data_IF_040204954740
#
_entry.id   IF_040204954740
#
_cell.length_a   1.000
_cell.length_b   1.000
_cell.length_c   1.000
_cell.angle_alpha   90.00
_cell.angle_beta   90.00
_cell.angle_gamma   90.00
#
_symmetry.space_group_name_H-M   'P 1'
#
loop_
_entity.id
_entity.type
_entity.pdbx_description
1 polymer ?
#
# COMPACT_ATOMS: atom_id res chain seq x y z
N UNK A 1 50.13 6.07 -26.79
CA UNK A 1 48.62 6.75 -26.89
C UNK A 1 47.58 6.09 -26.16
N UNK A 2 47.09 4.88 -27.04
CA UNK A 2 45.87 3.93 -26.71
C UNK A 2 45.50 3.77 -25.68
N UNK A 3 46.94 3.73 -24.71
CA UNK A 3 46.66 3.42 -23.11
C UNK A 3 46.57 4.37 -22.43
N UNK A 4 46.81 5.56 -22.50
CA UNK A 4 46.02 6.65 -21.72
C UNK A 4 45.27 7.18 -21.80
N UNK A 5 44.71 6.72 -23.24
CA UNK A 5 42.98 7.53 -23.19
C UNK A 5 42.34 6.38 -22.58
N UNK A 6 42.23 4.95 -22.36
CA UNK A 6 41.50 3.81 -22.08
C UNK A 6 42.00 4.47 -20.81
N UNK A 7 42.90 4.79 -19.70
CA UNK A 7 43.03 5.15 -18.37
C UNK A 7 42.29 6.58 -17.99
N UNK A 8 42.04 7.35 -18.79
CA UNK A 8 41.26 8.40 -18.80
C UNK A 8 39.86 7.94 -18.73
N UNK A 9 39.43 7.54 -19.95
CA UNK A 9 38.05 7.13 -20.40
C UNK A 9 37.80 6.11 -18.66
N UNK A 10 38.65 4.96 -18.16
CA UNK A 10 37.79 4.62 -16.72
C UNK A 10 37.75 6.13 -16.10
N UNK A 11 38.94 6.54 -15.69
CA UNK A 11 38.97 7.82 -14.68
C UNK A 11 37.28 8.50 -14.36
N UNK A 12 36.60 8.88 -16.05
CA UNK A 12 35.72 9.77 -15.95
C UNK A 12 34.80 8.71 -15.71
N UNK A 13 34.69 7.86 -15.96
CA UNK A 13 33.28 6.61 -15.91
C UNK A 13 33.19 6.43 -14.22
N UNK A 14 34.44 6.24 -13.65
CA UNK A 14 34.59 6.62 -12.42
C UNK A 14 34.00 7.40 -11.84
N UNK A 15 34.30 8.94 -12.01
CA UNK A 15 33.79 10.09 -11.46
C UNK A 15 32.39 10.23 -11.73
N UNK A 16 32.16 9.68 -13.10
CA UNK A 16 30.51 9.90 -13.15
C UNK A 16 30.03 9.05 -12.50
N UNK A 17 30.34 7.61 -12.31
CA UNK A 17 29.30 6.89 -11.51
C UNK A 17 29.20 7.43 -9.99
N UNK A 18 30.40 8.12 -9.03
CA UNK A 18 30.30 8.55 -7.96
C UNK A 18 29.32 9.81 -7.90
N UNK A 19 29.13 10.46 -9.05
CA UNK A 19 28.59 11.44 -9.18
C UNK A 19 26.93 11.22 -9.26
N UNK A 20 26.47 9.94 -9.56
CA UNK A 20 25.25 9.65 -10.19
C UNK A 20 25.16 8.82 -8.61
N UNK A 21 25.87 8.05 -7.82
CA UNK A 21 25.85 7.65 -6.87
C UNK A 21 25.30 8.73 -5.81
N UNK A 22 26.08 9.35 -5.89
CA UNK A 22 25.78 11.04 -4.52
C UNK A 22 24.42 11.28 -5.07
N UNK A 23 24.01 11.52 -6.28
CA UNK A 23 23.08 12.23 -6.65
C UNK A 23 21.48 11.06 -5.85
N UNK A 24 21.71 9.89 -5.99
CA UNK A 24 20.59 9.01 -5.92
C UNK A 24 20.55 8.95 -4.63
N UNK A 25 21.88 8.90 -3.45
CA UNK A 25 21.63 8.96 -2.35
C UNK A 25 21.07 9.76 -1.71
N UNK A 26 21.37 11.15 -2.58
CA UNK A 26 20.68 12.65 -1.61
C UNK A 26 19.22 12.43 -2.35
N UNK A 27 18.62 11.82 -3.81
CA UNK A 27 16.88 11.45 -3.72
C UNK A 27 16.37 10.45 -2.64
N UNK A 28 17.59 9.00 -2.41
CA UNK A 28 17.05 8.46 -1.33
C UNK A 28 16.64 9.03 0.10
N UNK A 29 17.87 10.04 0.43
CA UNK A 29 17.51 10.78 1.87
C UNK A 29 15.84 11.90 2.07
N UNK A 30 15.78 12.45 0.34
CA UNK A 30 14.79 13.34 0.35
C UNK A 30 13.44 12.27 0.41
N UNK A 31 13.87 11.23 -0.07
CA UNK A 31 12.06 10.59 -0.48
C UNK A 31 12.00 10.05 1.16
N UNK A 32 13.17 9.64 2.27
CA UNK A 32 13.07 9.18 3.26
C UNK A 32 12.46 10.53 4.37
N UNK A 33 13.15 11.62 4.42
CA UNK A 33 12.37 12.66 5.22
C UNK A 33 11.03 12.76 4.52
N UNK A 34 10.66 12.90 3.21
CA UNK A 34 9.16 13.13 2.58
C UNK A 34 8.29 12.11 3.29
N UNK A 35 8.76 10.69 3.74
CA UNK A 35 7.99 9.66 4.53
C UNK A 35 7.52 9.83 5.68
N UNK A 36 8.59 10.38 6.56
CA UNK A 36 8.93 10.79 8.14
C UNK A 36 8.07 12.21 7.89
N UNK A 37 8.45 12.89 7.74
CA UNK A 37 7.01 14.12 7.77
C UNK A 37 5.70 14.29 7.21
N UNK A 38 5.17 12.76 6.42
CA UNK A 38 4.09 12.18 6.30
C UNK A 38 3.95 11.40 7.41
N UNK A 39 4.87 10.83 8.30
CA UNK A 39 4.42 9.87 9.54
C UNK A 39 3.69 11.14 10.41
N UNK A 40 4.91 12.12 10.24
CA UNK A 40 4.42 13.20 11.29
C UNK A 40 2.36 13.84 11.25
N UNK A 41 2.89 14.46 10.44
CA UNK A 41 1.52 14.87 9.40
C UNK A 41 0.18 13.96 9.82
N UNK A 42 0.59 12.44 9.90
CA UNK A 42 -0.83 11.93 10.03
C UNK A 42 -0.89 11.42 11.19
N UNK A 43 -0.23 11.63 12.68
CA UNK A 43 -0.52 11.77 13.81
C UNK A 43 -1.28 12.90 14.30
N UNK A 44 -1.59 13.99 13.59
CA UNK A 44 -2.05 15.34 13.83
C UNK A 44 -3.42 14.99 13.26
N UNK A 45 -3.76 13.82 12.21
CA UNK A 45 -5.02 14.07 11.23
C UNK A 45 -5.99 13.47 12.09
N UNK A 46 -7.47 14.30 12.26
CA UNK A 46 -8.55 13.48 12.78
C UNK A 46 -8.62 12.28 12.82
N UNK A 47 -8.42 11.33 11.85
CA UNK A 47 -8.20 9.69 11.81
C UNK A 47 -7.31 9.39 12.71
N UNK A 48 -6.28 10.18 13.35
CA UNK A 48 -5.57 9.24 14.40
C UNK A 48 -6.49 8.97 15.95
N UNK A 49 -7.00 10.47 15.81
CA UNK A 49 -7.65 10.52 16.94
C UNK A 49 -8.73 9.52 16.99
N UNK A 50 -9.73 9.12 15.96
CA UNK A 50 -10.67 8.60 15.83
C UNK A 50 -10.01 6.69 15.87
N UNK A 51 -9.01 6.56 15.09
CA UNK A 51 -7.98 4.99 15.32
C UNK A 51 -8.12 4.50 16.58
N UNK A 52 -7.21 5.74 17.46
CA UNK A 52 -7.03 5.65 19.29
C UNK A 52 -8.31 5.24 20.07
N UNK A 53 -9.20 5.32 19.42
CA UNK A 53 -10.70 5.49 20.38
C UNK A 53 -11.45 3.83 19.34
N UNK A 54 -11.18 3.45 18.51
CA UNK A 54 -11.23 2.47 17.93
C UNK A 54 -10.95 1.27 18.76
N UNK A 55 -11.75 0.05 18.67
CA UNK A 55 -11.37 -1.04 19.12
C UNK A 55 -11.02 -2.18 18.18
N UNK A 56 -10.31 -3.32 18.94
CA UNK A 56 -10.25 -4.75 18.10
C UNK A 56 -11.51 -5.31 17.17
N UNK A 57 -11.33 -5.13 16.37
CA UNK A 57 -12.69 -5.70 15.62
C UNK A 57 -13.27 -7.21 15.93
N UNK A 58 -14.43 -7.36 16.58
CA UNK A 58 -15.27 -8.63 17.47
C UNK A 58 -16.46 -8.66 16.79
N UNK A 59 -17.22 -9.66 16.01
CA UNK A 59 -16.10 -10.49 15.58
C UNK A 59 -15.41 -10.00 14.55
N UNK A 60 -14.16 -11.33 14.29
CA UNK A 60 -13.49 -10.81 12.95
C UNK A 60 -14.03 -10.67 12.15
N UNK A 61 -13.33 -9.58 11.00
CA UNK A 61 -13.51 -9.02 9.34
C UNK A 61 -13.80 -10.58 8.54
N UNK A 62 -15.32 -10.60 7.81
CA UNK A 62 -15.44 -11.39 7.19
C UNK A 62 -16.03 -11.12 6.00
N UNK A 63 -16.04 -11.40 4.90
CA UNK A 63 -16.38 -11.43 3.49
C UNK A 63 -15.81 -10.05 2.83
N UNK A 64 -16.39 -9.53 2.40
CA UNK A 64 -16.38 -7.91 1.08
C UNK A 64 -16.46 -7.10 2.16
N UNK A 65 -15.69 -6.21 2.15
CA UNK A 65 -15.97 -4.25 2.79
C UNK A 65 -15.66 -3.66 2.11
N UNK A 66 -16.22 -2.59 1.38
CA UNK A 66 -15.47 -1.67 0.25
C UNK A 66 -15.06 -0.80 1.30
N UNK A 67 -13.78 -0.28 0.11
CA UNK A 67 -12.76 0.71 0.59
C UNK A 67 -13.08 2.22 0.58
N UNK A 68 -12.48 3.22 0.98
CA UNK A 68 -12.47 4.49 0.78
C UNK A 68 -10.75 5.04 1.16
N UNK A 69 -10.34 6.20 0.33
CA UNK A 69 -8.86 6.45 0.88
C UNK A 69 -9.25 8.07 0.57
N UNK A 70 -10.08 8.61 0.74
CA UNK A 70 -10.54 9.75 0.91
C UNK A 70 -10.03 10.55 -1.29
N UNK A 71 -9.73 9.63 -1.79
CA UNK A 71 -9.71 10.18 -3.44
C UNK A 71 -9.80 8.96 -4.25
N UNK A 72 -10.17 9.12 -5.45
CA UNK A 72 -10.22 8.51 -6.66
C UNK A 72 -8.89 7.42 -6.89
N UNK A 73 -9.63 6.13 -6.72
CA UNK A 73 -8.46 5.10 -6.57
C UNK A 73 -9.51 3.96 -7.55
N UNK A 74 -8.19 2.94 -7.69
CA UNK A 74 -8.72 1.42 -8.85
C UNK A 74 -9.11 0.78 -7.59
N UNK A 75 -8.60 0.70 -6.14
CA UNK A 75 -8.90 0.12 -5.34
C UNK A 75 -10.64 0.25 -4.93
N UNK A 76 -11.09 -1.11 -4.64
CA UNK A 76 -12.89 -1.19 -4.58
C UNK A 76 -12.82 -1.47 -2.89
N UNK A 77 -12.09 -2.21 -2.24
CA UNK A 77 -12.03 -2.54 -0.88
C UNK A 77 -10.80 -4.05 -0.60
N UNK A 78 -11.87 -4.75 0.09
CA UNK A 78 -10.68 -6.08 0.98
C UNK A 78 -11.64 -6.84 1.01
N UNK A 79 -12.08 -8.21 0.70
CA UNK A 79 -12.38 -9.83 0.89
C UNK A 79 -11.25 -10.38 2.01
N UNK A 80 -11.90 -10.80 3.58
CA UNK A 80 -11.51 -11.51 4.22
C UNK A 80 -12.04 -12.69 4.53
N UNK A 81 -10.97 -13.56 4.89
CA UNK A 81 -11.56 -14.86 5.46
C UNK A 81 -11.38 -15.29 6.83
N UNK A 82 -12.16 -14.69 7.85
CA UNK A 82 -11.82 -15.02 9.41
C UNK A 82 -11.27 -16.14 9.68
N UNK A 83 -11.78 -17.01 9.31
CA UNK A 83 -11.65 -19.20 9.23
C UNK A 83 -9.88 -19.27 8.82
N UNK A 84 -9.13 -18.90 7.93
CA UNK A 84 -8.13 -18.97 7.67
C UNK A 84 -7.24 -17.94 7.91
N UNK A 85 -8.00 -16.82 8.73
CA UNK A 85 -6.58 -15.50 8.72
C UNK A 85 -5.97 -14.97 8.04
N UNK A 86 -6.55 -14.52 6.66
CA UNK A 86 -6.58 -14.78 5.51
C UNK A 86 -6.97 -13.41 4.65
N UNK A 87 -6.97 -12.71 3.41
CA UNK A 87 -7.87 -11.97 2.41
C UNK A 87 -7.25 -11.38 1.33
N UNK A 88 -7.91 -10.65 0.59
CA UNK A 88 -7.28 -10.01 -0.69
C UNK A 88 -7.95 -8.63 -1.17
N UNK A 89 -7.07 -7.71 -1.60
CA UNK A 89 -7.47 -6.53 -2.00
C UNK A 89 -8.59 -6.43 -3.03
N UNK A 90 -9.58 -5.77 -3.58
CA UNK A 90 -10.17 -5.84 -4.92
C UNK A 90 -10.33 -4.22 -4.90
N UNK A 91 -10.13 -4.66 -6.97
CA UNK A 91 -9.89 -3.46 -7.44
C UNK A 91 -10.62 -3.57 -8.76
N UNK A 92 -11.01 -2.60 -9.44
CA UNK A 92 -11.62 -2.18 -10.11
C UNK A 92 -10.59 -2.61 -11.52
N UNK A 93 -11.23 -3.14 -12.51
CA UNK A 93 -9.98 -3.62 -13.85
C UNK A 93 -11.38 -3.10 -14.88
N UNK A 94 -10.95 -2.96 -16.49
CA UNK A 94 -11.97 -2.52 -16.95
C UNK A 94 -11.74 -3.80 -18.19
N UNK A 95 -12.49 -4.61 -18.43
CA UNK A 95 -12.21 -5.40 -19.70
C UNK A 95 -12.79 -5.23 -21.05
N UNK A 96 -12.36 -4.59 -22.25
CA UNK A 96 -13.01 -4.91 -23.50
C UNK A 96 -14.30 -5.29 -24.31
N UNK A 97 -14.98 -5.30 -24.29
CA UNK A 97 -16.08 -6.16 -24.72
C UNK A 97 -15.60 -6.42 -26.17
N UNK A 98 -15.59 -8.29 -25.68
CA UNK A 98 -15.42 -8.69 -26.92
C UNK A 98 -16.33 -8.19 -28.23
N UNK A 99 -17.30 -8.56 -28.10
CA UNK A 99 -18.48 -7.60 -28.63
C UNK A 99 -18.64 -6.72 -29.59
N UNK A 100 -18.48 -5.61 -28.39
CA UNK A 100 -17.88 -4.17 -28.95
C UNK A 100 -16.81 -3.74 -29.61
N UNK A 101 -15.95 -4.83 -29.19
CA UNK A 101 -14.54 -4.67 -30.70
C UNK A 101 -14.83 -5.45 -31.82
N UNK A 102 -15.54 -6.15 -31.88
CA UNK A 102 -16.40 -6.74 -33.67
C UNK A 102 -16.99 -5.19 -34.34
N UNK A 103 -17.84 -4.54 -33.55
CA UNK A 103 -18.54 -4.02 -34.26
C UNK A 103 -18.10 -2.52 -34.30
N UNK A 104 -17.21 -2.32 -33.79
CA UNK A 104 -16.40 -0.99 -33.41
C UNK A 104 -16.56 0.23 -34.49
N UNK A 105 -17.30 0.55 -35.45
CA UNK A 105 -17.39 1.40 -36.00
C UNK A 105 -18.64 2.11 -35.67
N UNK A 106 -19.40 1.61 -34.74
CA UNK A 106 -20.50 2.54 -34.19
C UNK A 106 -21.04 2.51 -32.46
N UNK A 107 -20.18 1.45 -31.98
CA UNK A 107 -20.93 1.74 -30.48
C UNK A 107 -19.45 2.01 -29.70
N UNK A 108 -19.56 3.65 -29.55
CA UNK A 108 -19.04 4.42 -28.12
C UNK A 108 -18.27 3.37 -27.17
N UNK A 109 -16.97 2.85 -27.05
CA UNK A 109 -16.45 2.54 -25.57
C UNK A 109 -16.99 1.85 -24.78
N UNK A 110 -17.72 1.01 -25.02
CA UNK A 110 -18.51 0.09 -23.99
C UNK A 110 -17.74 -1.20 -23.08
N UNK A 111 -16.99 -0.69 -22.06
CA UNK A 111 -15.98 -1.34 -21.25
C UNK A 111 -16.70 -2.20 -19.93
N UNK A 112 -16.92 -3.11 -19.68
CA UNK A 112 -17.31 -4.27 -18.75
C UNK A 112 -16.48 -3.72 -17.47
N UNK A 113 -16.87 -2.66 -16.13
CA UNK A 113 -16.61 -3.22 -15.02
C UNK A 113 -16.13 -4.52 -14.73
N UNK A 114 -15.24 -4.91 -14.40
CA UNK A 114 -14.71 -6.33 -13.81
C UNK A 114 -14.30 -5.97 -12.23
N UNK A 115 -14.39 -6.90 -11.54
CA UNK A 115 -12.87 -6.79 -10.30
C UNK A 115 -12.19 -7.55 -10.57
N UNK A 116 -11.06 -7.36 -9.91
CA UNK A 116 -9.84 -7.68 -10.15
C UNK A 116 -9.22 -8.01 -8.62
N UNK A 117 -9.36 -9.34 -7.94
CA UNK A 117 -8.55 -9.78 -7.04
C UNK A 117 -6.97 -9.79 -7.06
N UNK A 118 -6.17 -8.87 -6.25
CA UNK A 118 -4.63 -9.04 -6.07
C UNK A 118 -4.29 -8.81 -4.07
N UNK A 119 -3.34 -8.73 -4.78
CA UNK A 119 -2.08 -8.91 -3.31
C UNK A 119 -2.78 -9.57 -2.05
N UNK A 120 -3.11 -10.94 -1.63
CA UNK A 120 -3.38 -11.55 -0.88
C UNK A 120 -2.81 -11.04 0.49
N UNK A 121 -3.14 -11.31 1.61
CA UNK A 121 -2.54 -10.81 2.40
C UNK A 121 -2.66 -11.82 3.91
N UNK A 122 -2.25 -11.59 5.19
CA UNK A 122 -2.41 -12.42 6.61
C UNK A 122 -2.98 -11.57 7.39
N UNK A 123 -4.38 -11.91 7.97
CA UNK A 123 -4.22 -11.43 9.45
C UNK A 123 -4.00 -12.07 10.41
N UNK A 124 -3.58 -10.99 11.71
CA UNK A 124 -3.63 -11.40 13.08
C UNK A 124 -3.81 -9.92 13.66
N UNK A 125 -3.90 -10.46 15.00
CA UNK A 125 -4.03 -9.52 16.31
C UNK A 125 -2.20 -9.51 17.29
N UNK A 126 -1.87 -8.10 17.11
CA UNK A 126 -1.04 -7.74 17.42
C UNK A 126 -1.23 -6.11 18.25
N UNK A 127 -0.07 -5.59 18.93
CA UNK A 127 -0.13 -4.20 19.54
C UNK A 127 0.04 -3.54 18.27
N UNK A 128 -0.63 -1.76 17.71
CA UNK A 128 -0.29 -1.21 16.83
C UNK A 128 1.34 -1.03 17.11
N UNK A 129 1.95 -0.38 15.62
CA UNK A 129 3.57 -0.38 15.35
C UNK A 129 3.83 0.86 16.01
N UNK A 130 3.26 1.73 16.51
CA UNK A 130 3.70 3.34 16.92
C UNK A 130 2.21 4.03 18.43
N UNK A 131 1.07 2.84 18.07
CA UNK A 131 0.18 3.23 19.41
C UNK A 131 0.17 1.63 20.25
N UNK A 132 1.43 1.57 20.94
CA UNK A 132 1.86 0.15 21.29
C UNK A 132 0.68 -0.46 22.48
N UNK A 133 -0.40 0.42 22.85
CA UNK A 133 -1.19 -0.11 23.70
C UNK A 133 -2.26 -0.31 23.66
N UNK A 134 -2.05 0.34 22.12
CA UNK A 134 -3.90 -0.60 20.96
C UNK A 134 -3.57 -1.55 20.76
N UNK A 135 -4.52 -2.61 20.72
CA UNK A 135 -4.82 -4.01 20.16
C UNK A 135 -5.13 -3.77 18.81
N UNK A 136 -4.47 -4.25 17.69
CA UNK A 136 -5.10 -3.67 16.19
C UNK A 136 -5.58 -5.11 15.51
N UNK A 137 -6.27 -5.33 14.47
CA UNK A 137 -6.30 -6.01 13.57
C UNK A 137 -4.99 -6.05 12.57
N UNK A 138 -3.77 -6.70 12.05
CA UNK A 138 -3.19 -6.67 11.42
C UNK A 138 -3.08 -6.79 9.79
N UNK A 139 -2.97 -6.20 8.56
CA UNK A 139 -3.09 -6.73 7.62
C UNK A 139 -1.40 -6.66 6.46
N UNK A 140 -0.85 -8.18 6.97
CA UNK A 140 0.51 -8.22 6.41
C UNK A 140 0.08 -8.72 4.74
N UNK A 141 0.83 -8.13 3.84
CA UNK A 141 1.33 -8.31 2.76
C UNK A 141 2.24 -9.02 2.51
N UNK A 142 3.09 -9.26 3.03
CA UNK A 142 4.23 -10.46 3.39
C UNK A 142 4.06 -11.82 2.75
N UNK A 143 3.21 -12.52 2.26
CA UNK A 143 3.02 -13.58 1.62
C UNK A 143 4.27 -13.27 0.46
N UNK A 144 3.91 -15.41 0.21
CA UNK A 144 5.59 -15.51 -1.07
C UNK A 144 4.26 -15.05 -2.33
N UNK A 145 3.50 -15.05 -2.96
CA UNK A 145 2.57 -14.68 -3.87
C UNK A 145 2.94 -13.31 -4.77
N UNK A 146 2.99 -12.45 -2.94
CA UNK A 146 3.13 -11.06 -3.94
C UNK A 146 4.20 -10.69 -4.47
N UNK A 147 4.44 -9.89 -4.72
CA UNK A 147 5.63 -8.77 -5.44
C UNK A 147 6.22 -8.17 -4.36
N UNK A 148 8.18 -8.25 -4.57
CA UNK A 148 8.70 -7.93 -3.36
C UNK A 148 8.17 -6.04 -3.15
N UNK A 149 7.97 -5.12 -3.61
CA UNK A 149 7.07 -3.64 -3.57
C UNK A 149 6.14 -4.45 -2.58
N UNK A 150 4.99 -4.86 -2.40
CA UNK A 150 4.04 -4.71 -1.50
C UNK A 150 4.18 -5.59 -0.23
N UNK A 151 5.39 -6.30 -0.74
CA UNK A 151 5.90 -7.37 1.53
C UNK A 151 6.18 -6.32 2.14
N UNK A 152 6.52 -4.94 2.17
CA UNK A 152 6.80 -3.83 2.88
C UNK A 152 5.65 -3.30 3.66
N UNK A 153 4.48 -3.59 3.08
CA UNK A 153 3.41 -2.71 3.65
C UNK A 153 2.45 -3.69 4.74
N UNK A 154 2.15 -2.99 5.36
CA UNK A 154 1.41 -3.45 6.76
C UNK A 154 0.37 -2.26 7.46
N UNK A 155 -1.11 -3.12 6.73
CA UNK A 155 -2.27 -2.55 7.01
C UNK A 155 -2.46 -3.17 8.61
N UNK A 156 -3.09 -1.71 9.38
CA UNK A 156 -3.68 -2.00 10.92
C UNK A 156 -5.04 -1.41 11.00
N UNK A 157 -6.17 -2.13 11.07
CA UNK A 157 -7.24 -1.86 11.42
C UNK A 157 -7.99 -2.34 12.60
N UNK A 158 -8.71 -1.10 13.50
CA UNK A 158 -9.82 -1.27 14.16
C UNK A 158 -11.16 -0.92 14.00
N UNK A 159 -12.13 -1.48 14.62
CA UNK A 159 -13.88 -1.22 14.09
C UNK A 159 -13.97 0.27 15.28
N UNK A 160 -14.90 1.49 14.22
CA UNK A 160 -15.03 2.83 14.70
C UNK A 160 -16.65 2.47 14.55
N UNK A 161 -17.22 1.60 14.22
CA UNK A 161 -18.50 1.66 14.48
C UNK A 161 -18.78 0.31 14.04
N UNK A 162 -20.26 -0.69 14.34
CA UNK A 162 -20.40 -1.59 14.09
C UNK A 162 -20.17 -2.18 12.14
N UNK A 163 -19.42 -3.11 12.01
CA UNK A 163 -18.92 -2.88 10.69
C UNK A 163 -18.41 -2.13 9.53
N UNK A 164 -17.84 -1.17 10.40
CA UNK A 164 -16.72 0.16 10.16
C UNK A 164 -15.74 -0.08 10.90
N UNK A 165 -14.44 -0.14 9.82
CA UNK A 165 -13.03 0.18 10.20
C UNK A 165 -12.58 1.21 9.67
N UNK A 166 -11.56 1.67 10.42
CA UNK A 166 -10.77 2.84 10.25
C UNK A 166 -9.45 1.86 10.05
N UNK A 167 -8.48 2.00 9.34
CA UNK A 167 -6.92 1.41 8.65
C UNK A 167 -6.53 2.36 8.47
N UNK A 168 -5.09 2.28 8.94
CA UNK A 168 -3.95 2.89 9.08
C UNK A 168 -3.18 2.11 8.32
N UNK A 169 -2.08 2.57 7.13
CA UNK A 169 -1.30 1.82 6.01
C UNK A 169 0.05 2.40 6.26
N UNK A 170 1.00 1.17 6.60
CA UNK A 170 2.58 1.80 7.19
C UNK A 170 3.65 0.83 5.60
N UNK A 171 4.15 1.75 5.85
CA UNK A 171 5.27 0.84 4.65
C UNK A 171 6.71 0.58 5.79
N UNK A 172 7.26 -0.69 5.45
CA UNK A 172 8.25 -1.15 6.29
C UNK A 172 9.35 -1.52 5.65
N UNK A 173 9.61 -0.39 4.81
CA UNK A 173 11.10 0.09 4.32
C UNK A 173 12.44 -0.46 4.95
N UNK A 174 12.53 0.02 6.05
CA UNK A 174 13.67 -0.29 7.05
C UNK A 174 13.57 -0.42 8.25
N UNK A 175 14.10 -1.29 8.50
CA UNK A 175 13.87 -2.58 9.84
C UNK A 175 13.67 -1.88 10.72
N UNK A 176 13.09 -1.87 11.81
CA UNK A 176 12.14 -0.98 13.02
C UNK A 176 12.06 -0.01 12.73
N UNK A 177 12.02 0.65 11.57
CA UNK A 177 11.54 2.10 11.58
C UNK A 177 10.39 2.23 10.34
N UNK A 178 9.15 2.05 10.82
CA UNK A 178 7.79 2.10 9.59
C UNK A 178 7.67 3.60 9.51
N UNK A 179 6.70 3.79 8.32
CA UNK A 179 6.07 5.34 7.94
C UNK A 179 4.95 4.95 7.94
N UNK A 180 3.89 5.88 8.46
CA UNK A 180 2.69 5.76 8.14
C UNK A 180 2.43 6.50 7.29
N UNK A 181 1.81 6.26 5.65
CA UNK A 181 1.59 6.47 4.73
C UNK A 181 0.00 7.22 4.18
N UNK A 182 -1.12 6.82 4.91
CA UNK A 182 -2.59 7.06 4.43
C UNK A 182 -3.37 6.37 5.73
N UNK A 183 -4.57 7.02 5.92
CA UNK A 183 -5.83 6.47 6.62
C UNK A 183 -6.51 5.29 5.10
N UNK A 184 -7.70 4.54 5.65
CA UNK A 184 -8.39 4.16 4.57
C UNK A 184 -9.75 3.94 5.61
N UNK A 185 -11.15 3.57 4.94
CA UNK A 185 -11.88 3.10 5.66
C UNK A 185 -12.24 1.72 5.11
N UNK A 186 -13.09 0.71 5.81
CA UNK A 186 -13.68 -0.17 4.92
C UNK A 186 -15.20 -0.68 6.05
N UNK A 187 -16.08 -0.20 4.92
CA UNK A 187 -17.22 -0.71 5.45
C UNK A 187 -18.43 -1.49 4.46
N UNK A 188 -18.80 -2.27 5.36
CA UNK A 188 -19.99 -3.76 4.49
C UNK A 188 -21.26 -3.13 4.08
#
# INVERSE_FOLDING_TARGET
MKKIFKILYAIFFILLALVLFKFFIILLAIALLLLWLRTFQMKKEPNQQEFLLGKLPNPRPDGFYRGDVGFKTSWVGKTFNAENLTGINVFEGKKKSFFASIFAHSFENQTVKIEKEKYPFKTYVSNGLFDQHLLVLKIDYNVKSNPFWIKWVLDEIVEVAPNTFLGKAHLRIIPGFPFSVLYFELKR
#
